data_IF_043774924034
#
_entry.id   IF_043774924034
#
_cell.length_a   1.000
_cell.length_b   1.000
_cell.length_c   1.000
_cell.angle_alpha   90.00
_cell.angle_beta   90.00
_cell.angle_gamma   90.00
#
_symmetry.space_group_name_H-M   'P 1'
#
loop_
_entity.id
_entity.type
_entity.pdbx_description
1 polymer ?
#
# COMPACT_ATOMS: atom_id res chain seq x y z
N UNK A 1 -56.19 3.68 -30.69
CA UNK A 1 -54.59 4.04 -30.78
C UNK A 1 -53.86 3.93 -30.14
N UNK A 2 -52.53 2.98 -30.52
CA UNK A 2 -51.38 2.77 -29.72
C UNK A 2 -50.36 2.65 -29.97
N UNK A 3 -49.51 3.65 -29.49
CA UNK A 3 -48.33 3.51 -29.91
C UNK A 3 -46.64 2.94 -28.95
N UNK A 4 -46.08 2.67 -29.25
CA UNK A 4 -45.40 1.16 -27.96
C UNK A 4 -44.14 2.05 -26.79
N UNK A 5 -44.36 1.22 -26.25
CA UNK A 5 -42.31 0.76 -25.27
C UNK A 5 -41.55 1.15 -25.58
N UNK A 6 -40.62 1.52 -25.59
CA UNK A 6 -39.20 1.37 -26.21
C UNK A 6 -38.56 0.23 -25.46
N UNK A 7 -38.31 -0.91 -26.52
CA UNK A 7 -37.53 -2.17 -26.05
C UNK A 7 -35.74 -1.91 -25.75
N UNK A 8 -35.01 -1.96 -25.10
CA UNK A 8 -34.18 -2.17 -25.36
C UNK A 8 -33.36 -3.60 -24.83
N UNK A 9 -33.06 -4.42 -25.56
CA UNK A 9 -32.58 -5.90 -25.93
C UNK A 9 -31.46 -5.67 -25.67
N UNK A 10 -30.49 -6.85 -24.43
CA UNK A 10 -29.15 -7.05 -24.09
C UNK A 10 -28.29 -7.53 -25.46
N UNK A 11 -27.45 -7.10 -25.92
CA UNK A 11 -26.38 -7.81 -26.76
C UNK A 11 -26.27 -9.37 -26.10
N UNK A 12 -26.27 -10.28 -27.05
CA UNK A 12 -26.06 -11.59 -26.78
C UNK A 12 -24.48 -11.59 -26.28
N UNK A 13 -23.64 -12.82 -25.96
CA UNK A 13 -22.17 -12.90 -25.53
C UNK A 13 -21.70 -13.52 -26.57
N UNK A 14 -21.39 -13.27 -27.60
CA UNK A 14 -20.40 -14.19 -29.10
C UNK A 14 -19.98 -13.14 -29.60
N UNK A 15 -18.94 -13.24 -30.21
CA UNK A 15 -17.83 -12.86 -30.98
C UNK A 15 -17.19 -11.77 -31.09
N UNK A 16 -16.00 -12.48 -29.99
CA UNK A 16 -14.41 -11.53 -30.37
C UNK A 16 -13.31 -12.86 -30.27
N UNK A 17 -13.94 -13.84 -30.39
CA UNK A 17 -13.06 -15.02 -30.11
C UNK A 17 -12.06 -15.56 -31.45
N UNK A 18 -11.68 -14.86 -32.59
CA UNK A 18 -11.06 -15.41 -33.33
C UNK A 18 -9.99 -14.56 -34.03
N UNK A 19 -7.96 -14.91 -33.09
CA UNK A 19 -7.37 -14.22 -33.70
C UNK A 19 -6.63 -14.78 -33.22
N UNK A 20 -5.07 -15.30 -33.38
CA UNK A 20 -4.33 -15.34 -32.27
C UNK A 20 -4.77 -16.94 -31.50
N UNK A 21 -3.89 -18.04 -32.34
CA UNK A 21 -4.08 -19.55 -31.79
C UNK A 21 -3.49 -19.50 -30.45
N UNK A 22 -3.49 -20.26 -29.11
CA UNK A 22 -2.88 -20.70 -27.89
C UNK A 22 -3.58 -21.65 -27.51
N UNK A 23 -3.11 -22.88 -27.15
CA UNK A 23 -4.22 -23.77 -26.70
C UNK A 23 -4.73 -22.94 -24.99
N UNK A 24 -6.15 -23.48 -24.82
CA UNK A 24 -6.99 -23.20 -23.72
C UNK A 24 -6.61 -24.37 -22.37
N UNK A 25 -5.69 -23.88 -21.64
CA UNK A 25 -5.89 -24.21 -19.78
C UNK A 25 -5.74 -22.92 -19.01
N UNK A 26 -6.05 -22.14 -19.13
CA UNK A 26 -5.56 -20.98 -17.69
C UNK A 26 -6.82 -20.41 -17.22
N UNK A 27 -8.10 -20.71 -16.25
CA UNK A 27 -9.14 -19.93 -15.79
C UNK A 27 -8.27 -18.81 -14.92
N UNK A 28 -8.09 -17.74 -14.78
CA UNK A 28 -7.68 -17.07 -13.80
C UNK A 28 -9.20 -16.97 -12.59
N UNK A 29 -7.97 -17.08 -11.19
CA UNK A 29 -9.07 -16.89 -10.67
C UNK A 29 -9.52 -15.65 -10.21
N UNK A 30 -11.11 -15.41 -10.67
CA UNK A 30 -11.70 -14.31 -10.70
C UNK A 30 -12.52 -14.21 -9.27
N UNK A 31 -11.19 -13.57 -8.12
CA UNK A 31 -12.36 -13.32 -6.88
C UNK A 31 -13.50 -11.94 -7.57
N UNK A 32 -14.51 -12.68 -7.26
CA UNK A 32 -15.58 -11.35 -7.26
C UNK A 32 -16.01 -10.43 -6.28
N UNK A 33 -15.46 -9.02 -6.38
CA UNK A 33 -14.95 -7.47 -5.55
C UNK A 33 -16.56 -7.47 -4.34
N UNK A 34 -16.44 -7.81 -3.05
CA UNK A 34 -17.22 -7.55 -2.41
C UNK A 34 -18.84 -6.57 -2.67
N UNK A 35 -19.74 -6.88 -3.05
CA UNK A 35 -20.59 -5.61 -2.97
C UNK A 35 -21.46 -5.03 -1.59
N UNK A 36 -20.61 -3.78 -1.77
CA UNK A 36 -21.27 -2.87 -0.45
C UNK A 36 -22.40 -2.45 -1.22
N UNK A 37 -23.25 -2.69 -0.43
CA UNK A 37 -25.10 -2.76 -0.66
C UNK A 37 -24.87 -1.45 0.50
N UNK A 38 -25.25 -0.17 -0.06
CA UNK A 38 -25.61 1.17 0.71
C UNK A 38 -26.90 1.17 1.09
N UNK A 39 -27.22 1.11 2.62
CA UNK A 39 -28.67 1.51 2.90
C UNK A 39 -28.32 2.92 3.52
N UNK A 40 -29.53 3.37 3.38
CA UNK A 40 -30.03 5.01 4.61
C UNK A 40 -30.83 4.49 5.57
N UNK A 41 -30.05 5.03 6.37
CA UNK A 41 -30.75 5.28 7.99
C UNK A 41 -29.34 4.72 8.98
N UNK A 42 -28.94 5.63 10.11
CA UNK A 42 -28.23 5.59 10.82
C UNK A 42 -27.00 4.52 11.19
N UNK A 43 -26.30 5.40 11.68
CA UNK A 43 -25.04 4.75 12.36
C UNK A 43 -24.08 3.15 11.64
N UNK A 44 -23.17 3.77 11.00
CA UNK A 44 -22.13 2.34 10.15
C UNK A 44 -21.36 2.35 11.22
N UNK A 45 -21.43 1.01 12.33
CA UNK A 45 -20.67 0.33 12.53
C UNK A 45 -19.62 -0.55 11.58
N UNK A 46 -18.39 -0.22 11.67
CA UNK A 46 -17.68 -0.85 10.58
C UNK A 46 -17.08 -2.36 11.14
N UNK A 47 -17.60 -3.62 10.88
CA UNK A 47 -17.18 -4.21 11.63
C UNK A 47 -16.89 -5.40 10.05
N UNK A 48 -15.46 -5.25 9.89
CA UNK A 48 -14.35 -5.70 9.10
C UNK A 48 -14.11 -6.79 9.85
N UNK A 49 -14.97 -7.85 9.63
CA UNK A 49 -14.61 -9.26 10.11
C UNK A 49 -14.04 -10.04 8.97
N UNK A 50 -12.66 -10.26 8.65
CA UNK A 50 -11.99 -11.13 8.05
C UNK A 50 -12.62 -12.35 8.34
N UNK A 51 -12.92 -13.18 7.23
CA UNK A 51 -13.45 -14.90 6.83
C UNK A 51 -12.66 -15.84 7.55
N UNK A 52 -11.07 -15.28 6.72
CA UNK A 52 -10.30 -16.55 6.73
C UNK A 52 -8.80 -15.81 6.96
N UNK A 53 -8.39 -16.02 7.71
CA UNK A 53 -6.89 -16.10 8.34
C UNK A 53 -6.21 -16.94 8.27
N UNK A 54 -4.56 -16.15 7.66
CA UNK A 54 -3.00 -17.32 6.91
C UNK A 54 -2.22 -16.80 8.20
N UNK A 55 -0.85 -17.80 8.53
CA UNK A 55 -0.26 -17.62 9.13
C UNK A 55 0.87 -18.97 8.17
N UNK A 56 2.28 -18.56 8.63
CA UNK A 56 3.30 -19.41 8.09
C UNK A 56 4.19 -19.79 9.74
N UNK A 57 4.17 -20.63 9.96
CA UNK A 57 5.29 -21.49 11.25
C UNK A 57 6.40 -20.77 10.65
N UNK A 58 7.01 -20.01 11.92
CA UNK A 58 8.55 -19.56 11.12
C UNK A 58 9.83 -20.49 11.35
N UNK A 59 9.56 -22.16 12.03
CA UNK A 59 10.44 -23.01 12.69
C UNK A 59 10.32 -23.79 11.50
N UNK A 60 9.40 -24.25 10.96
CA UNK A 60 9.24 -25.30 9.53
C UNK A 60 8.54 -25.04 8.01
N UNK A 61 7.85 -23.49 8.04
CA UNK A 61 7.27 -22.86 7.17
C UNK A 61 6.22 -24.34 6.69
N UNK A 62 5.47 -24.78 7.52
CA UNK A 62 3.95 -25.21 6.91
C UNK A 62 3.00 -23.87 7.27
N UNK A 63 2.42 -23.27 6.26
CA UNK A 63 1.10 -22.51 6.14
C UNK A 63 -0.05 -23.50 7.12
N UNK A 64 -0.65 -22.54 7.89
CA UNK A 64 -1.85 -22.44 8.60
C UNK A 64 -2.32 -21.66 8.22
N UNK A 65 -4.15 -22.23 8.13
CA UNK A 65 -5.02 -21.29 8.14
C UNK A 65 -6.30 -21.49 9.49
N UNK A 66 -6.72 -20.37 9.55
CA UNK A 66 -8.01 -20.18 10.49
C UNK A 66 -9.18 -19.60 9.53
N UNK A 67 -10.05 -20.34 9.71
CA UNK A 67 -11.53 -20.08 8.75
C UNK A 67 -12.49 -19.52 10.25
N UNK A 68 -13.83 -18.71 10.31
CA UNK A 68 -14.58 -18.15 10.68
C UNK A 68 -15.37 -19.30 11.63
N UNK A 69 -15.38 -20.47 10.84
CA UNK A 69 -16.43 -21.52 11.12
C UNK A 69 -15.67 -22.26 11.96
N UNK A 70 -14.04 -22.34 11.69
CA UNK A 70 -13.22 -23.62 12.53
C UNK A 70 -12.20 -22.11 13.31
N UNK A 71 -12.16 -22.14 14.54
CA UNK A 71 -11.55 -21.23 15.21
C UNK A 71 -9.81 -21.75 15.69
N UNK A 72 -9.96 -23.10 15.10
CA UNK A 72 -8.38 -23.23 15.65
C UNK A 72 -7.68 -22.90 13.94
N UNK A 73 -6.20 -22.91 14.25
CA UNK A 73 -5.14 -22.84 13.32
C UNK A 73 -4.86 -24.50 12.78
N UNK A 74 -5.47 -24.55 11.33
CA UNK A 74 -5.43 -25.93 11.00
C UNK A 74 -4.31 -25.77 10.00
N UNK A 75 -3.69 -27.24 9.58
CA UNK A 75 -2.51 -27.21 8.80
C UNK A 75 -3.43 -27.51 7.34
N UNK A 76 -2.85 -26.64 6.27
CA UNK A 76 -3.11 -27.37 4.76
C UNK A 76 -2.05 -28.27 4.15
N UNK A 77 -3.54 -29.06 3.33
CA UNK A 77 -3.24 -30.10 2.93
C UNK A 77 -2.30 -30.07 1.44
N UNK A 78 -2.16 -30.78 1.21
CA UNK A 78 -1.05 -30.38 -0.64
C UNK A 78 -2.18 -30.80 -1.23
N UNK A 79 -3.37 -31.41 -1.02
CA UNK A 79 -4.38 -31.71 -2.43
C UNK A 79 -5.12 -30.64 -2.48
N UNK A 80 -5.06 -29.99 -3.70
CA UNK A 80 -5.78 -28.82 -4.26
C UNK A 80 -4.52 -27.40 -4.12
N UNK A 81 -3.58 -27.66 -3.63
CA UNK A 81 -2.88 -26.50 -3.43
C UNK A 81 -2.31 -25.92 -4.96
N UNK A 82 -1.38 -25.11 -5.63
CA UNK A 82 -1.13 -24.45 -6.32
C UNK A 82 -0.38 -23.11 -5.87
N UNK A 83 0.55 -23.23 -6.99
CA UNK A 83 1.24 -22.35 -7.22
C UNK A 83 1.14 -20.58 -7.09
N UNK A 84 -0.51 -20.41 -7.50
CA UNK A 84 -1.08 -19.15 -7.93
C UNK A 84 -1.14 -18.86 -5.66
N UNK A 85 -1.76 -19.60 -5.50
CA UNK A 85 -2.73 -19.88 -3.93
C UNK A 85 -1.26 -19.37 -3.27
N UNK A 86 -0.33 -20.64 -2.92
CA UNK A 86 0.87 -19.87 -2.33
C UNK A 86 1.61 -18.69 -3.16
N UNK A 87 1.28 -17.90 -4.29
CA UNK A 87 2.14 -16.66 -4.64
C UNK A 87 1.00 -15.73 -3.88
N UNK A 88 -0.64 -15.83 -3.78
CA UNK A 88 -1.50 -15.02 -3.18
C UNK A 88 -1.53 -14.93 -1.72
N UNK A 89 -1.17 -16.12 -1.06
CA UNK A 89 -0.88 -16.55 0.60
C UNK A 89 0.39 -15.52 0.93
N UNK A 90 1.57 -15.65 -0.02
CA UNK A 90 2.77 -14.63 0.68
C UNK A 90 1.94 -13.68 0.23
N UNK A 91 1.68 -12.90 -1.03
CA UNK A 91 0.86 -11.40 -1.16
C UNK A 91 0.23 -10.97 0.40
N UNK A 92 -1.06 -11.61 0.60
CA UNK A 92 -1.42 -11.45 1.79
C UNK A 92 -0.63 -11.68 3.15
N UNK A 93 0.54 -11.99 3.50
CA UNK A 93 1.17 -12.39 4.25
C UNK A 93 2.58 -11.43 4.63
N UNK A 94 2.34 -10.30 3.21
CA UNK A 94 3.60 -9.48 2.85
C UNK A 94 4.89 -9.73 2.31
N UNK A 95 4.74 -10.37 1.59
CA UNK A 95 5.82 -11.15 1.03
C UNK A 95 6.26 -10.75 -0.60
N UNK A 96 7.10 -10.01 -0.79
CA UNK A 96 6.99 -9.81 -2.54
C UNK A 96 6.63 -11.05 -3.79
N UNK A 97 7.40 -12.20 -3.43
CA UNK A 97 6.83 -13.57 -4.16
C UNK A 97 7.16 -14.65 -3.20
N UNK A 98 6.39 -15.69 -4.00
CA UNK A 98 6.68 -17.08 -3.65
C UNK A 98 8.11 -17.33 -3.92
N UNK A 99 8.65 -17.83 -3.21
CA UNK A 99 10.28 -18.21 -2.69
C UNK A 99 10.52 -19.82 -3.43
N UNK A 100 9.75 -20.41 -2.78
CA UNK A 100 9.32 -21.98 -2.43
C UNK A 100 8.53 -22.81 -2.09
N UNK A 101 7.94 -23.69 -2.63
CA UNK A 101 6.57 -24.49 -2.02
C UNK A 101 6.69 -26.13 -2.43
N UNK A 102 6.25 -26.76 -1.80
CA UNK A 102 6.23 -27.87 -2.04
C UNK A 102 5.47 -29.03 -1.02
N UNK A 103 5.12 -30.27 -1.34
CA UNK A 103 4.58 -31.17 -0.29
C UNK A 103 5.81 -32.32 0.73
N UNK A 104 5.01 -31.96 2.02
CA UNK A 104 6.25 -32.96 2.83
C UNK A 104 4.74 -33.68 3.80
N UNK A 105 5.24 -34.82 3.67
CA UNK A 105 4.50 -35.83 4.08
C UNK A 105 4.78 -36.00 5.57
N UNK A 106 3.66 -36.38 6.43
CA UNK A 106 3.15 -36.14 7.72
C UNK A 106 3.92 -37.30 8.62
N UNK A 107 4.86 -37.84 7.91
CA UNK A 107 5.73 -39.00 8.43
C UNK A 107 6.51 -37.95 8.89
N UNK A 108 7.15 -37.29 8.58
CA UNK A 108 8.26 -36.30 8.52
C UNK A 108 8.21 -35.38 9.68
N UNK A 109 7.13 -34.98 10.30
CA UNK A 109 6.49 -33.91 10.70
C UNK A 109 5.79 -34.79 12.13
N UNK A 110 6.47 -33.71 13.31
CA UNK A 110 6.13 -33.77 14.71
C UNK A 110 4.91 -33.42 15.17
N UNK A 111 3.95 -34.38 14.46
CA UNK A 111 2.05 -33.68 14.59
C UNK A 111 1.20 -34.57 15.77
N UNK A 112 0.67 -33.99 16.23
CA UNK A 112 -0.34 -34.45 17.59
C UNK A 112 -1.54 -35.68 16.72
N UNK A 113 -1.45 -36.59 17.31
CA UNK A 113 -2.86 -37.46 16.94
C UNK A 113 -4.14 -36.68 17.03
N UNK A 114 -4.05 -35.39 17.60
CA UNK A 114 -5.24 -35.00 17.48
C UNK A 114 -5.70 -33.44 16.21
N UNK A 115 -4.38 -33.53 15.34
CA UNK A 115 -3.86 -32.74 14.44
C UNK A 115 -4.98 -32.96 13.52
N UNK A 116 -5.99 -31.26 13.13
CA UNK A 116 -7.06 -31.25 11.97
C UNK A 116 -6.38 -30.50 11.17
N UNK A 117 -6.69 -30.89 9.73
CA UNK A 117 -6.44 -30.05 8.42
C UNK A 117 -7.53 -29.63 8.12
N UNK A 118 -7.06 -28.26 6.74
CA UNK A 118 -7.82 -27.64 5.99
C UNK A 118 -7.51 -28.20 4.30
N UNK A 119 -8.17 -28.46 3.65
CA UNK A 119 -8.20 -29.02 2.05
C UNK A 119 -8.54 -27.38 1.13
N UNK A 120 -8.02 -27.00 0.27
CA UNK A 120 -8.54 -26.08 -0.77
C UNK A 120 -9.02 -26.80 -1.88
N UNK A 121 -10.41 -26.16 -1.81
CA UNK A 121 -10.84 -26.69 -2.94
C UNK A 121 -11.49 -25.59 -4.36
N UNK A 122 -10.72 -25.42 -5.32
CA UNK A 122 -11.31 -24.29 -6.49
C UNK A 122 -12.71 -24.42 -6.74
N UNK A 123 -13.45 -23.92 -6.60
CA UNK A 123 -15.10 -24.09 -6.87
C UNK A 123 -16.18 -24.22 -6.41
N UNK A 124 -15.84 -24.35 -5.26
CA UNK A 124 -17.13 -25.22 -4.11
C UNK A 124 -17.59 -23.87 -3.81
N UNK A 125 -17.32 -22.29 -4.23
CA UNK A 125 -18.51 -21.41 -3.59
C UNK A 125 -17.49 -19.85 -4.07
N UNK A 126 -19.18 -18.90 -3.73
CA UNK A 126 -18.61 -17.64 -4.16
C UNK A 126 -17.73 -16.78 -2.95
N UNK A 127 -17.25 -17.58 -1.92
CA UNK A 127 -16.41 -16.45 -1.13
C UNK A 127 -15.40 -17.46 -0.67
N UNK A 128 -14.42 -16.69 0.01
CA UNK A 128 -13.05 -17.37 0.36
C UNK A 128 -13.53 -18.25 1.38
N UNK A 129 -14.28 -18.20 2.30
CA UNK A 129 -14.57 -19.05 3.38
C UNK A 129 -15.19 -20.53 2.67
N UNK A 130 -16.23 -20.78 1.48
CA UNK A 130 -16.61 -21.75 1.07
C UNK A 130 -15.17 -22.86 0.72
N UNK A 131 -13.90 -21.84 0.14
CA UNK A 131 -13.01 -22.63 -0.22
C UNK A 131 -12.26 -23.55 0.32
N UNK A 132 -12.92 -23.61 1.84
CA UNK A 132 -11.25 -24.07 2.89
C UNK A 132 -11.94 -25.28 3.38
N UNK A 133 -12.42 -26.64 2.97
CA UNK A 133 -12.97 -27.45 3.33
C UNK A 133 -12.08 -28.37 4.74
N UNK A 134 -12.41 -28.60 6.06
CA UNK A 134 -11.91 -29.41 6.88
C UNK A 134 -11.60 -30.93 6.52
N UNK A 135 -10.91 -31.17 7.62
CA UNK A 135 -10.29 -32.49 7.23
C UNK A 135 -9.93 -33.11 8.70
N UNK A 136 -9.96 -34.73 8.98
CA UNK A 136 -9.74 -35.09 9.91
C UNK A 136 -8.12 -35.71 9.22
N UNK A 137 -7.64 -35.63 8.29
CA UNK A 137 -6.49 -36.14 7.37
C UNK A 137 -6.66 -36.15 6.15
N UNK A 138 -5.18 -35.58 5.51
CA UNK A 138 -4.77 -35.14 4.31
C UNK A 138 -4.54 -36.24 3.44
N UNK A 139 -5.13 -36.32 2.34
CA UNK A 139 -5.28 -37.60 1.23
C UNK A 139 -4.24 -37.86 0.85
N UNK A 140 -3.03 -37.58 -0.14
CA UNK A 140 -1.89 -37.66 -0.01
C UNK A 140 -1.12 -37.66 0.81
N UNK A 141 -1.27 -37.78 2.27
CA UNK A 141 -1.05 -38.28 3.47
C UNK A 141 0.35 -37.07 3.32
N UNK A 142 -0.17 -35.47 3.11
CA UNK A 142 0.87 -34.54 3.30
C UNK A 142 0.57 -33.20 2.94
N UNK A 143 0.86 -32.25 4.00
CA UNK A 143 0.74 -31.01 4.14
C UNK A 143 1.52 -29.74 3.21
N UNK A 144 1.28 -28.88 3.33
CA UNK A 144 2.14 -27.92 1.92
C UNK A 144 2.90 -27.17 3.37
N UNK A 145 4.40 -27.17 2.35
CA UNK A 145 5.77 -26.47 2.86
C UNK A 145 5.56 -25.07 2.45
N UNK A 146 5.49 -23.70 2.70
CA UNK A 146 5.49 -22.81 1.64
C UNK A 146 6.45 -21.93 2.09
N UNK A 147 7.50 -21.70 2.02
CA UNK A 147 8.87 -20.65 1.70
C UNK A 147 8.34 -19.38 1.10
N UNK A 148 7.58 -18.20 1.64
CA UNK A 148 7.67 -16.40 0.52
C UNK A 148 9.28 -15.77 0.87
N UNK A 149 9.34 -15.48 -0.28
CA UNK A 149 10.72 -14.32 0.08
C UNK A 149 10.63 -13.50 1.35
N UNK A 150 11.81 -13.69 2.18
CA UNK A 150 12.23 -12.78 2.78
C UNK A 150 12.40 -11.60 2.82
N UNK A 151 11.53 -10.49 3.39
CA UNK A 151 11.50 -9.03 3.19
C UNK A 151 12.32 -8.29 4.44
N UNK A 152 13.36 -7.67 4.36
CA UNK A 152 14.15 -6.56 4.90
C UNK A 152 15.28 -7.68 5.51
N UNK A 153 15.87 -8.61 4.35
CA UNK A 153 17.27 -8.62 5.04
C UNK A 153 18.61 -8.58 3.93
N UNK A 154 18.65 -7.49 3.51
CA UNK A 154 19.73 -7.03 2.98
C UNK A 154 20.48 -6.13 3.89
N UNK A 155 21.85 -7.02 3.87
CA UNK A 155 22.42 -6.67 4.24
C UNK A 155 23.43 -5.34 4.23
N UNK A 156 24.07 -3.80 4.59
CA UNK A 156 24.56 -3.40 4.48
C UNK A 156 24.30 -1.91 3.79
N UNK A 157 24.25 -0.92 5.32
CA UNK A 157 24.42 0.39 5.07
C UNK A 157 23.83 1.74 4.51
N UNK A 158 23.19 2.33 5.26
CA UNK A 158 22.80 3.86 5.23
C UNK A 158 23.63 4.67 4.29
N UNK A 159 22.95 6.32 4.24
CA UNK A 159 22.04 6.88 5.16
C UNK A 159 20.68 7.73 4.28
N UNK A 160 19.87 7.96 4.66
CA UNK A 160 18.66 7.79 5.74
C UNK A 160 18.80 7.13 6.90
N UNK A 161 18.87 6.71 8.06
CA UNK A 161 19.15 6.14 9.09
C UNK A 161 17.91 4.26 8.69
N UNK A 162 18.68 3.61 8.32
CA UNK A 162 18.71 2.17 7.79
C UNK A 162 17.83 2.05 6.10
N UNK A 163 18.41 3.01 5.59
CA UNK A 163 18.01 3.52 4.29
C UNK A 163 19.16 3.60 3.46
N UNK A 164 18.85 3.98 1.89
CA UNK A 164 19.65 3.59 1.08
C UNK A 164 19.94 4.72 -0.41
N UNK A 165 20.54 4.77 -0.63
CA UNK A 165 20.57 5.97 -2.20
C UNK A 165 19.90 5.67 -2.98
N UNK A 166 18.80 6.06 -3.50
CA UNK A 166 17.98 6.16 -4.58
C UNK A 166 18.76 6.05 -5.94
N UNK A 167 18.33 4.95 -6.89
CA UNK A 167 18.80 5.35 -8.11
C UNK A 167 18.00 6.36 -9.03
N UNK A 168 18.20 7.10 -10.39
CA UNK A 168 17.62 7.52 -11.37
C UNK A 168 16.24 6.38 -11.92
N UNK A 169 15.54 7.19 -12.23
CA UNK A 169 14.36 6.69 -12.42
C UNK A 169 13.39 5.43 -11.63
N UNK A 170 14.33 5.21 -10.74
CA UNK A 170 13.40 3.63 -9.68
C UNK A 170 12.13 4.57 -9.21
N UNK A 171 11.90 5.90 -8.72
CA UNK A 171 11.21 6.79 -8.55
C UNK A 171 10.48 7.69 -8.79
N UNK A 172 9.63 7.69 -10.58
CA UNK A 172 9.51 8.77 -10.88
C UNK A 172 8.54 10.13 -10.45
N UNK A 173 7.85 9.29 -9.58
CA UNK A 173 6.89 10.71 -9.04
C UNK A 173 7.22 11.23 -8.29
N UNK A 174 8.39 10.83 -7.36
CA UNK A 174 9.25 11.80 -6.53
C UNK A 174 9.21 13.11 -6.56
N UNK A 175 9.23 14.29 -5.75
CA UNK A 175 8.78 15.64 -6.14
C UNK A 175 9.67 15.89 -4.58
N UNK A 176 10.74 17.01 -5.26
CA UNK A 176 11.48 18.24 -4.68
C UNK A 176 10.84 19.53 -4.31
N UNK A 177 10.40 19.81 -3.64
CA UNK A 177 9.42 21.06 -3.38
C UNK A 177 10.72 22.22 -2.82
N UNK A 178 11.16 23.17 -3.32
CA UNK A 178 11.84 24.48 -3.29
C UNK A 178 10.72 25.87 -2.54
N UNK A 179 11.70 26.74 -1.72
CA UNK A 179 11.37 27.77 -1.12
C UNK A 179 12.17 28.77 -1.54
N UNK A 180 12.07 29.28 -2.58
CA UNK A 180 13.55 30.23 -3.06
C UNK A 180 14.88 29.17 -3.11
N UNK A 181 15.52 29.65 -3.03
CA UNK A 181 16.68 28.71 -2.86
C UNK A 181 16.72 27.39 -2.08
N UNK A 182 15.86 27.53 -0.53
CA UNK A 182 15.95 26.57 0.14
C UNK A 182 14.78 25.36 0.20
N UNK A 183 15.60 24.07 -0.37
CA UNK A 183 14.42 22.92 -0.37
C UNK A 183 13.51 23.00 1.44
N UNK A 184 12.42 22.47 0.90
CA UNK A 184 11.40 22.65 2.39
C UNK A 184 10.81 21.05 2.28
N UNK A 185 10.52 20.71 1.41
CA UNK A 185 9.43 19.29 1.72
C UNK A 185 9.35 18.43 0.31
N UNK A 186 8.98 16.88 0.20
CA UNK A 186 9.12 16.41 -0.90
C UNK A 186 7.60 16.08 -1.14
N UNK A 187 7.08 16.25 -2.30
CA UNK A 187 5.92 15.52 -2.77
C UNK A 187 5.68 14.12 -3.58
N UNK A 188 4.61 14.00 -4.26
CA UNK A 188 4.56 13.01 -5.21
C UNK A 188 3.30 13.40 -6.45
N UNK A 189 3.90 13.48 -7.84
CA UNK A 189 3.27 13.83 -8.94
C UNK A 189 2.24 12.67 -9.31
N UNK A 190 1.03 13.34 -9.58
CA UNK A 190 0.05 12.31 -9.53
C UNK A 190 -0.59 12.78 -11.20
N UNK A 191 -0.45 13.55 -11.84
CA UNK A 191 -0.63 13.65 -12.99
C UNK A 191 0.58 14.68 -13.76
N UNK A 192 0.33 14.80 -15.10
CA UNK A 192 1.61 16.18 -15.45
C UNK A 192 1.37 16.96 -14.77
N UNK A 193 0.34 17.72 -14.71
CA UNK A 193 -0.14 18.86 -13.84
C UNK A 193 -0.18 19.26 -12.62
N UNK A 194 -0.06 18.05 -11.61
CA UNK A 194 -0.84 17.75 -9.83
C UNK A 194 0.54 17.06 -9.42
N UNK A 195 0.49 18.09 -8.31
CA UNK A 195 1.17 17.36 -7.47
C UNK A 195 0.63 17.06 -5.67
N UNK A 196 0.70 16.00 -4.81
CA UNK A 196 0.72 16.15 -3.54
C UNK A 196 1.62 16.07 -2.83
N UNK A 197 0.97 16.84 -1.63
CA UNK A 197 2.12 16.72 -0.92
C UNK A 197 1.58 17.17 0.98
N UNK A 198 2.35 17.34 1.79
CA UNK A 198 1.26 17.69 3.48
C UNK A 198 0.97 18.90 3.35
N UNK A 199 -0.20 19.18 3.91
CA UNK A 199 -0.29 20.85 4.11
C UNK A 199 0.22 21.92 4.50
N UNK A 200 0.99 20.95 6.00
CA UNK A 200 2.02 21.89 6.82
C UNK A 200 3.48 22.50 6.03
N UNK A 201 3.89 21.70 4.78
CA UNK A 201 4.37 22.00 4.10
C UNK A 201 4.54 23.81 2.95
N UNK A 202 3.32 23.92 2.98
CA UNK A 202 2.82 25.00 2.01
C UNK A 202 1.80 26.07 2.81
N UNK A 203 1.25 25.65 3.80
CA UNK A 203 0.09 26.42 4.37
C UNK A 203 0.53 28.00 5.08
N UNK A 204 1.92 28.51 5.06
CA UNK A 204 2.09 29.67 5.27
C UNK A 204 2.69 30.52 4.18
N UNK A 205 2.74 29.75 3.28
CA UNK A 205 3.16 31.09 1.62
C UNK A 205 1.94 31.84 1.20
N UNK A 206 1.97 33.14 1.86
CA UNK A 206 1.21 34.13 0.91
C UNK A 206 1.54 34.33 -0.54
N UNK A 207 2.33 33.80 -1.49
CA UNK A 207 2.92 34.02 -2.87
C UNK A 207 2.96 32.62 -3.18
N UNK A 208 2.26 32.18 -4.26
CA UNK A 208 2.81 30.85 -4.88
C UNK A 208 4.05 30.90 -5.92
N UNK A 209 4.55 31.83 -6.39
CA UNK A 209 5.79 32.51 -7.11
C UNK A 209 6.96 31.85 -6.77
N UNK A 210 6.63 32.08 -4.87
CA UNK A 210 8.14 31.65 -4.70
C UNK A 210 8.62 29.98 -4.34
N UNK A 211 7.17 29.04 -5.05
CA UNK A 211 7.72 27.87 -4.93
C UNK A 211 8.13 27.42 -6.15
N UNK A 212 9.33 26.57 -6.23
CA UNK A 212 9.74 25.33 -7.15
C UNK A 212 9.47 23.92 -7.08
N UNK A 213 9.36 23.58 -8.37
CA UNK A 213 9.05 21.81 -8.18
C UNK A 213 9.62 21.41 -8.91
N UNK A 214 10.39 20.15 -8.55
CA UNK A 214 11.46 19.27 -9.29
C UNK A 214 11.49 18.26 -9.33
N UNK A 215 11.13 16.99 -10.58
CA UNK A 215 10.87 16.08 -10.61
C UNK A 215 11.77 14.93 -11.44
N UNK A 216 12.26 13.85 -11.08
CA UNK A 216 13.16 13.16 -12.19
C UNK A 216 14.65 13.35 -11.64
N UNK A 217 14.85 14.26 -10.32
CA UNK A 217 16.05 14.23 -10.19
C UNK A 217 16.23 13.26 -9.00
N UNK A 218 17.82 13.14 -8.82
CA UNK A 218 18.28 12.23 -7.33
C UNK A 218 18.99 13.12 -6.94
N UNK A 219 20.12 13.99 -7.52
CA UNK A 219 21.25 14.72 -6.83
C UNK A 219 20.54 16.16 -6.36
N UNK A 220 20.71 16.97 -5.27
CA UNK A 220 20.49 18.09 -5.01
C UNK A 220 21.52 19.24 -5.92
N UNK A 221 22.51 18.80 -5.82
CA UNK A 221 23.49 19.74 -6.87
C UNK A 221 23.23 19.34 -8.53
N UNK A 222 22.18 18.66 -8.82
CA UNK A 222 21.71 18.64 -10.59
C UNK A 222 20.42 19.69 -10.36
N UNK A 223 20.25 20.79 -9.43
CA UNK A 223 19.03 21.67 -9.07
C UNK A 223 19.66 22.94 -9.22
N UNK A 224 19.58 23.42 -10.57
CA UNK A 224 19.46 25.11 -10.63
C UNK A 224 18.04 25.42 -10.26
N UNK A 225 18.56 26.35 -8.99
CA UNK A 225 17.16 26.81 -8.57
C UNK A 225 16.14 28.39 -9.42
N UNK A 226 15.83 28.61 -10.54
CA UNK A 226 15.73 28.89 -11.14
C UNK A 226 14.47 28.28 -12.09
N UNK A 227 14.83 26.70 -12.54
CA UNK A 227 14.48 26.11 -13.32
C UNK A 227 13.23 25.09 -13.15
N UNK A 228 12.91 25.00 -11.90
CA UNK A 228 11.56 24.20 -11.68
C UNK A 228 10.79 24.90 -11.66
N UNK A 229 9.59 23.40 -12.31
CA UNK A 229 7.90 24.07 -12.76
C UNK A 229 7.61 25.10 -11.41
N UNK A 230 6.86 25.90 -11.96
CA UNK A 230 5.75 26.98 -11.27
C UNK A 230 4.77 26.30 -10.74
N UNK A 231 4.61 26.73 -9.52
CA UNK A 231 2.73 26.17 -9.14
C UNK A 231 1.80 27.35 -9.42
N UNK A 232 0.80 27.14 -9.86
CA UNK A 232 -0.42 28.30 -10.40
C UNK A 232 -1.09 28.07 -9.23
N UNK A 233 -1.75 27.16 -8.16
CA UNK A 233 -2.30 27.02 -7.19
C UNK A 233 -1.80 25.86 -6.04
N UNK A 234 -2.02 26.52 -5.17
CA UNK A 234 -2.26 25.64 -3.31
C UNK A 234 -3.22 25.45 -3.54
N UNK A 235 -3.74 24.07 -2.81
CA UNK A 235 -4.97 23.62 -2.47
C UNK A 235 -4.76 23.22 -1.22
N UNK A 236 -4.98 23.87 -0.13
CA UNK A 236 -4.84 22.65 1.13
C UNK A 236 -6.30 22.21 1.92
N UNK A 237 -6.02 21.11 2.38
CA UNK A 237 -7.55 20.30 2.64
C UNK A 237 -8.38 21.48 3.50
N UNK A 238 -9.96 21.15 3.45
CA UNK A 238 -10.30 22.76 4.24
C UNK A 238 -10.73 22.51 5.71
N UNK A 239 -9.71 21.07 5.94
CA UNK A 239 -10.35 20.30 7.41
C UNK A 239 -8.88 20.70 7.81
N UNK A 240 -7.61 21.36 7.62
CA UNK A 240 -6.58 21.10 8.14
C UNK A 240 -6.49 22.27 8.93
N UNK A 241 -6.08 21.84 10.11
CA UNK A 241 -6.32 23.28 11.60
C UNK A 241 -4.98 23.19 12.15
N UNK A 242 -3.87 24.41 11.68
CA UNK A 242 -2.02 24.36 12.34
C UNK A 242 -2.61 24.69 13.80
N UNK A 243 -3.50 24.78 14.75
CA UNK A 243 -3.09 25.58 16.00
C UNK A 243 -3.94 24.24 16.60
N UNK A 244 -4.46 22.93 15.97
CA UNK A 244 -4.81 22.41 17.15
C UNK A 244 -3.25 21.35 16.63
N UNK A 245 -2.98 20.73 18.00
CA UNK A 245 -1.60 19.33 18.28
C UNK A 245 -2.10 18.49 17.85
N UNK A 246 -3.17 17.85 16.39
CA UNK A 246 -3.16 16.85 15.85
C UNK A 246 -2.72 16.41 14.52
N UNK A 247 -2.42 17.65 13.84
CA UNK A 247 -1.36 17.45 12.43
C UNK A 247 -2.69 16.44 11.74
N UNK A 248 -3.94 16.91 11.68
CA UNK A 248 -5.26 16.18 11.49
C UNK A 248 -5.76 16.65 10.09
N UNK A 249 -5.62 15.72 8.83
CA UNK A 249 -6.14 16.37 7.46
C UNK A 249 -5.13 16.84 6.96
N UNK A 250 -3.41 16.93 6.90
CA UNK A 250 -2.42 17.10 6.79
C UNK A 250 -2.21 16.94 5.39
N UNK A 251 -2.63 17.31 4.34
CA UNK A 251 -2.35 16.85 3.02
C UNK A 251 -2.79 18.08 2.18
N UNK A 252 -2.15 18.68 0.94
CA UNK A 252 -1.99 19.75 -0.22
C UNK A 252 -1.88 19.45 -1.40
N UNK A 253 -2.72 19.85 -2.44
CA UNK A 253 -2.33 19.61 -3.87
C UNK A 253 -1.51 21.04 -4.30
N UNK A 254 -0.84 20.42 -5.26
CA UNK A 254 0.13 21.92 -6.04
C UNK A 254 -0.41 21.75 -7.64
N UNK A 255 -0.96 22.51 -8.12
CA UNK A 255 -1.20 22.96 -10.07
C UNK A 255 -0.07 23.47 -10.11
N UNK A 256 0.43 22.93 -11.42
CA UNK A 256 1.71 23.43 -11.86
C UNK A 256 0.96 24.25 -12.84
N UNK A 257 1.53 25.17 -12.84
CA UNK A 257 1.25 26.37 -14.14
C UNK A 257 1.32 25.93 -15.57
N UNK A 258 2.22 24.71 -15.51
CA UNK A 258 2.71 24.44 -17.38
C UNK A 258 2.58 22.38 -17.17
N UNK A 259 2.34 21.55 -17.91
CA UNK A 259 1.93 19.94 -17.70
C UNK A 259 3.78 19.23 -17.67
N UNK A 260 4.35 18.41 -16.97
CA UNK A 260 5.15 17.89 -17.16
C UNK A 260 5.07 16.92 -18.47
N UNK A 261 6.35 17.07 -19.11
CA UNK A 261 6.52 15.93 -19.95
C UNK A 261 6.67 14.81 -19.26
N UNK A 262 5.50 13.63 -19.65
CA UNK A 262 6.38 12.70 -18.83
C UNK A 262 7.50 11.47 -19.63
N UNK A 263 8.61 10.76 -19.26
CA UNK A 263 9.53 10.47 -19.61
C UNK A 263 9.80 8.70 -18.64
N UNK A 264 11.28 8.55 -18.54
CA UNK A 264 11.50 7.51 -17.57
C UNK A 264 11.80 7.47 -16.38
N UNK A 265 12.26 9.64 -16.37
CA UNK A 265 12.44 9.91 -14.69
C UNK A 265 11.61 10.64 -14.48
N UNK A 266 10.08 11.00 -15.03
CA UNK A 266 8.76 11.53 -14.52
C UNK A 266 7.71 11.05 -15.22
N UNK A 267 7.00 10.29 -13.87
CA UNK A 267 5.94 9.63 -14.12
C UNK A 267 4.94 9.96 -12.77
N UNK A 268 3.66 10.22 -13.16
CA UNK A 268 2.87 9.97 -12.12
C UNK A 268 2.82 8.39 -11.17
N UNK A 269 2.74 8.88 -9.91
CA UNK A 269 1.86 7.32 -8.82
C UNK A 269 0.53 7.39 -8.89
N UNK A 270 0.55 5.57 -8.76
CA UNK A 270 -1.32 5.34 -9.17
C UNK A 270 -1.41 5.27 -7.19
N UNK A 271 -2.64 5.40 -7.24
CA UNK A 271 -3.69 5.36 -6.56
C UNK A 271 -3.71 4.33 -5.15
N UNK A 272 -3.39 4.16 -4.07
CA UNK A 272 -4.06 3.08 -3.40
C UNK A 272 -5.13 2.56 -3.57
N UNK A 273 -5.61 1.99 -3.79
CA UNK A 273 -7.19 1.31 -3.47
C UNK A 273 -7.38 0.67 -1.96
N UNK A 274 -8.60 1.00 -2.12
CA UNK A 274 -9.41 0.85 -0.37
C UNK A 274 -8.94 -0.02 0.39
N UNK A 275 -8.22 -1.73 -0.36
CA UNK A 275 -8.17 -2.96 0.00
C UNK A 275 -7.26 -2.89 0.00
N UNK A 276 -6.40 -1.96 -0.24
CA UNK A 276 -4.71 -2.46 -0.04
C UNK A 276 -4.38 -2.15 1.48
N UNK A 277 -5.30 -0.89 2.18
CA UNK A 277 -4.93 -1.02 3.52
C UNK A 277 -5.82 -1.92 4.15
N UNK A 278 -5.98 -3.03 4.30
CA UNK A 278 -6.43 -3.82 4.68
C UNK A 278 -5.16 -4.85 5.16
N UNK A 279 -3.97 -4.72 4.40
CA UNK A 279 -2.84 -5.19 4.39
C UNK A 279 -1.96 -4.71 5.02
N UNK A 280 -1.98 -4.78 6.74
CA UNK A 280 -0.72 -4.11 7.11
C UNK A 280 1.10 -4.31 7.58
N UNK A 281 0.78 -5.40 6.74
CA UNK A 281 2.16 -6.20 6.06
C UNK A 281 2.56 -5.49 5.18
N UNK A 282 2.40 -4.47 4.22
CA UNK A 282 2.90 -4.30 3.31
C UNK A 282 4.20 -3.50 3.84
N UNK A 283 5.67 -3.30 3.04
CA UNK A 283 6.43 -2.46 3.03
C UNK A 283 6.43 -1.46 2.05
N UNK A 284 6.46 -0.14 3.15
CA UNK A 284 6.25 1.29 2.21
C UNK A 284 7.66 1.75 1.90
N UNK A 285 8.02 2.36 0.51
CA UNK A 285 9.09 2.86 0.67
C UNK A 285 9.03 4.30 0.39
N UNK A 286 9.65 5.08 1.65
CA UNK A 286 10.08 6.20 2.32
C UNK A 286 11.07 7.24 0.76
N UNK A 287 10.92 8.19 0.74
CA UNK A 287 11.68 9.32 -0.37
C UNK A 287 11.77 10.44 0.68
N UNK A 288 13.04 10.75 0.28
CA UNK A 288 13.75 12.48 0.80
C UNK A 288 15.07 12.33 0.95
N UNK A 289 15.77 13.73 0.13
CA UNK A 289 16.98 14.06 0.55
C UNK A 289 17.59 14.30 2.08
N UNK A 290 16.97 13.93 2.91
CA UNK A 290 17.08 13.79 4.37
C UNK A 290 17.88 15.20 4.66
N UNK A 291 18.05 15.10 6.27
CA UNK A 291 18.88 15.81 6.77
C UNK A 291 20.47 15.89 6.79
N UNK A 292 20.94 16.33 5.66
CA UNK A 292 22.70 15.93 5.31
C UNK A 292 22.99 15.23 4.69
N UNK A 293 22.08 14.77 3.49
CA UNK A 293 22.75 13.90 1.73
C UNK A 293 22.36 14.45 1.09
N UNK A 294 23.03 14.96 -0.14
CA UNK A 294 22.78 15.73 -1.25
C UNK A 294 22.36 14.38 -2.09
N UNK A 295 22.06 13.34 -2.14
CA UNK A 295 20.92 12.31 -2.48
C UNK A 295 20.02 11.94 -2.57
N UNK A 296 18.88 11.49 -3.10
CA UNK A 296 17.46 11.50 -2.64
C UNK A 296 18.40 9.90 -1.96
N UNK A 297 17.52 9.56 -0.58
CA UNK A 297 17.32 8.15 -0.34
C UNK A 297 16.03 7.24 -0.16
N UNK A 298 16.09 6.42 -0.04
CA UNK A 298 14.80 5.24 -0.19
C UNK A 298 15.18 4.44 1.23
N UNK A 299 14.18 4.11 2.02
CA UNK A 299 13.87 3.51 2.73
C UNK A 299 12.47 2.02 3.04
N UNK A 300 12.71 1.01 3.45
CA UNK A 300 11.65 0.34 3.25
C UNK A 300 11.23 -0.05 4.74
N UNK A 301 9.75 -0.01 5.02
CA UNK A 301 9.59 0.65 6.69
C UNK A 301 7.87 -0.70 6.56
N UNK A 302 7.34 -1.40 7.56
CA UNK A 302 6.67 -1.86 7.59
C UNK A 302 5.60 -0.67 8.03
N UNK A 303 4.35 -1.09 7.35
CA UNK A 303 2.65 -0.48 7.96
C UNK A 303 2.84 -0.75 9.24
N UNK A 304 2.00 0.06 10.47
CA UNK A 304 1.78 -0.69 11.90
C UNK A 304 0.31 -0.52 11.97
N UNK A 305 -0.35 -1.70 12.75
CA UNK A 305 -1.79 -1.30 12.85
C UNK A 305 -2.16 0.12 13.58
N UNK A 306 -3.51 0.95 13.42
CA UNK A 306 -4.17 2.06 14.17
C UNK A 306 -4.02 1.60 15.73
N UNK A 307 -4.40 0.12 15.83
CA UNK A 307 -4.63 -0.14 17.10
C UNK A 307 -3.08 0.14 18.02
N UNK A 308 -2.21 -0.74 17.66
CA UNK A 308 -0.64 -0.72 18.18
C UNK A 308 -0.10 0.58 18.00
N UNK A 309 -0.20 1.30 16.81
CA UNK A 309 0.63 2.77 16.97
C UNK A 309 -0.32 3.84 17.82
N UNK A 310 -1.51 3.58 18.06
CA UNK A 310 -1.99 4.60 19.15
C UNK A 310 -1.77 4.09 20.79
N UNK A 311 -1.32 3.01 20.93
CA UNK A 311 -1.64 2.36 22.09
C UNK A 311 -0.10 3.37 23.01
N UNK A 312 -0.75 2.48 24.28
CA UNK A 312 -0.36 3.58 25.42
C UNK A 312 1.70 3.73 26.18
N UNK A 313 1.96 2.64 25.08
CA UNK A 313 3.32 2.82 24.67
C UNK A 313 3.98 3.39 23.46
N UNK A 314 2.94 3.45 22.66
CA UNK A 314 3.64 4.40 21.52
C UNK A 314 2.45 5.97 21.81
N UNK A 315 1.71 6.32 20.53
CA UNK A 315 1.08 7.87 20.97
C UNK A 315 -0.04 8.29 21.47
N UNK A 316 -0.24 7.14 22.28
CA UNK A 316 -1.10 7.38 23.97
C UNK A 316 -2.12 7.97 23.34
N UNK A 317 -2.90 7.86 22.27
CA UNK A 317 -4.35 8.20 22.09
C UNK A 317 -4.28 9.29 20.94
N UNK A 318 -3.49 9.62 20.18
CA UNK A 318 -3.22 10.59 19.50
C UNK A 318 -3.32 10.39 17.99
N UNK A 319 -3.07 9.17 17.38
CA UNK A 319 -3.50 8.46 15.93
C UNK A 319 -4.98 8.86 15.79
N UNK A 320 -5.12 9.61 14.72
CA UNK A 320 -6.54 9.55 13.84
C UNK A 320 -6.92 8.34 13.08
N UNK A 321 -8.48 8.49 12.63
CA UNK A 321 -8.27 7.43 11.14
C UNK A 321 -8.09 7.99 9.80
N UNK A 322 -7.64 9.38 9.72
CA UNK A 322 -6.75 10.23 8.67
C UNK A 322 -5.68 10.06 8.48
N UNK A 323 -5.27 8.96 9.62
CA UNK A 323 -3.63 8.94 9.27
C UNK A 323 -3.28 7.28 9.69
N UNK A 324 -1.97 6.97 9.32
CA UNK A 324 -1.13 5.67 9.34
C UNK A 324 -0.08 5.99 9.86
N UNK A 325 0.52 4.65 10.58
CA UNK A 325 2.34 4.62 10.98
C UNK A 325 3.01 3.84 10.24
N UNK A 326 4.05 3.91 9.73
CA UNK A 326 5.19 3.09 9.43
C UNK A 326 6.16 3.41 10.01
N UNK A 327 7.14 2.14 10.17
CA UNK A 327 8.35 2.27 10.83
C UNK A 327 8.91 0.86 11.88
N UNK A 328 10.24 0.42 12.22
CA UNK A 328 10.43 -0.44 13.11
C UNK A 328 10.19 -0.12 14.44
N UNK A 329 9.03 -1.21 15.15
CA UNK A 329 9.21 -0.77 16.56
C UNK A 329 10.36 -0.76 17.41
N UNK A 330 11.72 -1.13 17.42
CA UNK A 330 13.03 -0.73 18.20
C UNK A 330 13.50 0.35 16.96
N UNK A 331 12.95 0.90 16.43
CA UNK A 331 13.23 2.01 15.64
C UNK A 331 14.39 1.90 14.37
N UNK A 332 15.49 2.49 14.06
CA UNK A 332 16.66 1.89 13.61
C UNK A 332 16.26 2.75 11.92
N UNK A 333 14.94 2.32 11.57
CA UNK A 333 14.23 2.84 10.10
C UNK A 333 13.18 4.02 10.07
N UNK A 334 13.42 5.03 9.40
CA UNK A 334 12.37 6.01 9.71
C UNK A 334 12.78 6.74 8.76
N UNK A 335 11.21 7.94 8.65
CA UNK A 335 11.26 9.53 8.18
C UNK A 335 11.89 10.19 9.12
N UNK A 336 12.25 11.85 8.24
CA UNK A 336 12.55 12.64 9.12
C UNK A 336 12.96 14.13 8.83
N UNK A 337 13.55 14.60 9.70
CA UNK A 337 13.18 16.53 9.03
C UNK A 337 13.96 16.47 7.93
N UNK A 338 13.01 16.93 6.98
CA UNK A 338 12.96 17.14 5.39
C UNK A 338 12.48 16.31 4.45
N UNK A 339 11.76 14.70 5.47
CA UNK A 339 10.73 13.93 4.20
C UNK A 339 9.46 14.19 4.65
N UNK A 340 9.01 15.24 4.96
CA UNK A 340 7.34 15.82 4.63
C UNK A 340 7.08 15.92 3.59
N UNK A 341 5.61 15.34 3.61
CA UNK A 341 5.40 15.71 2.52
C UNK A 341 5.44 14.62 1.38
N UNK A 342 6.65 14.00 1.10
CA UNK A 342 7.11 12.78 0.68
C UNK A 342 6.17 11.39 0.62
N UNK A 343 6.39 10.85 -0.56
CA UNK A 343 5.68 9.93 -0.71
C UNK A 343 6.13 8.28 0.48
N UNK A 344 4.81 7.68 0.73
CA UNK A 344 4.91 6.14 1.69
C UNK A 344 4.19 5.64 0.12
N UNK A 345 5.05 4.58 -0.17
CA UNK A 345 4.70 3.72 -1.34
C UNK A 345 4.80 2.27 -1.47
N UNK A 346 3.62 1.66 -1.61
CA UNK A 346 3.72 -0.08 -1.70
C UNK A 346 3.62 -0.80 -2.85
N UNK A 347 3.71 -1.73 -2.93
CA UNK A 347 4.27 -3.02 -4.31
C UNK A 347 3.30 -3.32 -4.26
N UNK A 348 1.69 -3.14 -5.08
CA UNK A 348 0.62 -4.16 -5.45
C UNK A 348 0.56 -4.87 -6.79
N UNK A 349 1.31 -5.60 -7.44
CA UNK A 349 0.67 -6.75 -8.64
C UNK A 349 1.50 -6.07 -9.55
N UNK A 350 2.86 -5.55 -8.86
CA UNK A 350 3.96 -5.11 -9.97
C UNK A 350 3.65 -3.54 -10.41
N UNK A 351 2.88 -2.69 -9.72
CA UNK A 351 2.49 -1.06 -9.69
C UNK A 351 2.81 -1.22 -8.36
N UNK A 352 3.27 0.05 -7.95
CA UNK A 352 3.81 1.16 -6.72
C UNK A 352 2.75 2.08 -6.77
N UNK A 353 2.15 2.15 -5.49
CA UNK A 353 0.97 2.60 -4.71
C UNK A 353 1.08 3.96 -4.26
N UNK A 354 0.49 5.00 -4.08
CA UNK A 354 0.63 5.87 -2.83
C UNK A 354 -0.35 5.81 -1.80
N UNK A 355 0.43 5.23 -0.64
CA UNK A 355 -0.83 5.00 0.70
C UNK A 355 -0.28 6.01 1.61
N UNK A 356 0.32 6.56 1.42
CA UNK A 356 0.98 7.82 2.60
C UNK A 356 1.30 9.00 2.21
N UNK A 357 1.59 10.27 2.98
CA UNK A 357 2.06 11.67 2.64
C UNK A 357 2.65 11.70 4.16
N UNK A 358 4.44 11.46 4.25
CA UNK A 358 4.88 11.76 5.51
C UNK A 358 4.59 13.09 5.91
N UNK A 359 4.32 13.11 7.23
CA UNK A 359 3.22 14.45 7.70
C UNK A 359 4.23 13.95 9.05
N UNK A 360 4.36 13.55 10.35
CA UNK A 360 4.47 14.05 11.58
C UNK A 360 5.52 12.83 12.22
N UNK A 361 6.17 13.04 13.06
CA UNK A 361 6.99 11.68 14.22
C UNK A 361 7.52 12.76 15.50
N UNK A 362 7.63 11.92 16.29
CA UNK A 362 8.48 12.29 17.77
C UNK A 362 9.91 11.78 17.74
N UNK A 363 10.80 12.96 16.83
CA UNK A 363 12.26 12.14 16.78
C UNK A 363 11.78 11.36 15.87
N UNK A 364 13.11 11.05 15.13
CA UNK A 364 13.64 9.72 14.17
C UNK A 364 13.73 8.40 14.70
N UNK A 365 13.36 7.54 14.36
CA UNK A 365 13.94 6.22 14.11
C UNK A 365 14.22 5.53 15.37
N UNK A 366 13.58 6.22 16.38
CA UNK A 366 13.41 5.75 17.83
C UNK A 366 12.29 4.82 18.17
N UNK A 367 12.57 3.90 19.35
CA UNK A 367 11.88 3.15 19.67
C UNK A 367 10.77 3.16 19.76
N UNK A 368 9.50 2.46 19.70
CA UNK A 368 8.22 2.53 20.03
C UNK A 368 7.97 3.82 19.30
N UNK A 369 8.00 5.09 18.45
CA UNK A 369 8.04 5.96 17.75
C UNK A 369 8.27 5.87 16.10
N UNK A 370 7.38 5.20 15.94
CA UNK A 370 7.68 5.60 14.07
C UNK A 370 7.14 6.37 13.45
N UNK A 371 7.37 6.81 12.48
CA UNK A 371 6.31 7.98 11.76
C UNK A 371 5.61 8.00 11.29
N UNK A 372 4.32 8.93 11.55
CA UNK A 372 2.95 9.33 11.12
C UNK A 372 3.14 10.11 9.81
N UNK A 373 2.03 9.30 9.06
CA UNK A 373 1.75 9.88 7.27
C UNK A 373 -0.09 9.82 7.28
N UNK A 374 -0.20 10.89 6.32
CA UNK A 374 -1.52 11.32 6.08
C UNK A 374 -1.96 10.05 5.18
N UNK A 375 -3.10 9.16 5.39
CA UNK A 375 -3.66 7.65 4.75
C UNK A 375 -4.55 8.45 3.67
N UNK A 376 -3.94 7.83 2.29
CA UNK A 376 -4.41 8.51 1.26
C UNK A 376 -5.35 8.19 1.01
N UNK A 377 -6.06 7.08 0.91
CA UNK A 377 -7.35 6.38 0.97
C UNK A 377 -8.48 7.34 1.32
N UNK A 378 -8.13 7.85 2.73
CA UNK A 378 -9.00 8.85 3.49
C UNK A 378 -9.59 10.33 2.36
N UNK A 379 -8.82 10.56 1.57
CA UNK A 379 -8.74 11.48 0.80
C UNK A 379 -9.29 11.81 -0.22
N UNK A 380 -9.09 10.35 -1.22
CA UNK A 380 -9.28 10.14 -2.70
C UNK A 380 -10.08 10.91 -3.18
N UNK A 381 -11.78 11.06 -2.29
CA UNK A 381 -12.73 11.81 -3.03
C UNK A 381 -12.40 13.15 -3.22
N UNK A 382 -11.65 13.70 -1.85
CA UNK A 382 -11.51 15.64 -2.26
C UNK A 382 -10.11 15.40 -3.30
N UNK A 383 -9.09 14.47 -3.24
CA UNK A 383 -8.07 14.88 -4.60
C UNK A 383 -9.23 14.71 -5.62
N UNK A 384 -9.77 13.09 -5.75
CA UNK A 384 -10.32 13.05 -6.87
C UNK A 384 -11.34 14.49 -7.34
N UNK A 385 -12.01 14.95 -6.67
CA UNK A 385 -12.89 16.61 -6.83
C UNK A 385 -12.15 17.55 -7.12
N UNK A 386 -10.52 17.64 -6.76
CA UNK A 386 -9.93 18.99 -7.29
C UNK A 386 -9.41 18.23 -8.86
N UNK A 387 -9.16 17.27 -8.79
CA UNK A 387 -8.08 17.30 -9.98
C UNK A 387 -9.17 16.97 -11.12
N UNK A 388 -10.81 16.23 -11.06
CA UNK A 388 -11.38 15.91 -11.95
C UNK A 388 -12.35 16.78 -12.44
N UNK A 389 -11.89 18.26 -11.34
CA UNK A 389 -12.88 19.44 -12.17
C UNK A 389 -12.11 20.73 -13.43
N UNK A 390 -11.35 19.92 -14.56
CA UNK A 390 -10.99 20.30 -15.16
C UNK A 390 -11.48 19.72 -16.63
#
# INVERSE_FOLDING_TARGET
>A
MSVPRPFFQTPSSTILSRLLGYPARFQSLYFPATRVLVSSGDNVVFHAVVSVSFRINSRNFLPEVQVRAWPGWLLVCHEGWSPALGTWICGYLGHLRLSHHKGVNLTDIKVNSSQEFLQFLPGSGGRLEDMWQHRNSCALGRVVFLKCSECGVQHLTSWIIGGTSAVLERWPWQVSIFKGPQYSCGGSLLTPSWVVTAAHCVYSLFHVSILRIFVGIVNRDDIMPHTGAVVDKIILHPLFRIHKRRHDYDIALLKLQTPLNFSNTVRAVFFASISMYLFPWLSGALLSPGYGSDTLQNALVPLISPQLCNSSCMYKGKITPQMLCAGYLDGHTDACQGDSGGSLVCLDRGIWRLVGVVSWGWNCAKPHRPGVYTKVAVFLDWIHHQIGGE
#
